data_IF_393953597278
#
_entry.id   IF_393953597278
#
_cell.length_a   1.000
_cell.length_b   1.000
_cell.length_c   1.000
_cell.angle_alpha   90.00
_cell.angle_beta   90.00
_cell.angle_gamma   90.00
#
_symmetry.space_group_name_H-M   'P 1'
#
loop_
_entity.id
_entity.type
_entity.pdbx_description
1 polymer ?
#
# COMPACT_ATOMS: atom_id res chain seq x y z
N UNK A 1 -27.28 -5.18 38.73
CA UNK A 1 -27.47 -4.05 37.76
C UNK A 1 -26.50 -2.68 37.57
N UNK A 2 -25.03 -3.07 37.14
CA UNK A 2 -24.15 -2.26 36.69
C UNK A 2 -23.56 -2.42 35.36
N UNK A 3 -23.77 -1.37 34.48
CA UNK A 3 -23.25 -1.50 33.02
C UNK A 3 -21.68 -2.18 32.87
N UNK A 4 -20.88 -3.31 32.21
CA UNK A 4 -20.14 -3.69 31.56
C UNK A 4 -20.14 -3.82 30.08
N UNK A 5 -19.69 -2.89 29.10
CA UNK A 5 -18.57 -1.93 28.62
C UNK A 5 -18.84 -0.76 27.58
N UNK A 6 -18.06 0.48 27.96
CA UNK A 6 -17.17 1.44 27.51
C UNK A 6 -15.83 0.96 26.98
N UNK A 7 -15.75 0.55 25.69
CA UNK A 7 -14.28 0.66 25.40
C UNK A 7 -14.40 0.17 24.06
N UNK A 8 -14.03 1.35 23.06
CA UNK A 8 -13.61 1.46 21.87
C UNK A 8 -13.03 0.36 21.63
N UNK A 9 -13.44 -0.58 20.72
CA UNK A 9 -12.78 -1.99 20.15
C UNK A 9 -11.97 -1.28 18.79
N UNK A 10 -11.07 -0.59 18.95
CA UNK A 10 -9.85 -0.74 17.51
C UNK A 10 -10.03 -1.71 17.29
N UNK A 11 -10.34 -2.54 16.22
CA UNK A 11 -9.98 -3.45 15.70
C UNK A 11 -9.26 -3.49 15.12
N UNK A 12 -7.84 -3.54 15.32
CA UNK A 12 -6.81 -3.87 14.80
C UNK A 12 -6.69 -4.92 13.40
N UNK A 13 -7.34 -4.42 12.28
CA UNK A 13 -7.66 -5.10 11.42
C UNK A 13 -6.12 -5.73 10.38
N UNK A 14 -5.23 -6.62 10.84
CA UNK A 14 -3.90 -6.54 10.79
C UNK A 14 -4.05 -6.47 8.99
N UNK A 15 -2.89 -5.69 8.49
CA UNK A 15 -2.89 -4.78 7.30
C UNK A 15 -2.29 -6.49 6.33
N UNK A 16 -2.67 -6.60 5.27
CA UNK A 16 -2.09 -8.08 4.69
C UNK A 16 -0.84 -8.40 4.22
N UNK A 17 -0.32 -9.24 3.89
CA UNK A 17 0.93 -9.46 3.52
C UNK A 17 1.55 -9.00 2.41
N UNK A 18 0.59 -9.51 1.40
CA UNK A 18 0.80 -9.06 0.35
C UNK A 18 0.38 -7.96 -0.74
N UNK A 19 0.86 -6.64 -1.08
CA UNK A 19 0.54 -5.94 -1.63
C UNK A 19 0.53 -5.41 -3.34
N UNK A 20 -0.74 -5.53 -4.12
CA UNK A 20 -0.06 -5.06 -5.70
C UNK A 20 -0.22 -3.81 -5.81
N UNK A 21 0.81 -3.31 -6.47
CA UNK A 21 0.71 -1.54 -6.48
C UNK A 21 0.72 -1.58 -8.50
N UNK A 22 -0.57 -0.39 -8.59
CA UNK A 22 -0.54 -0.78 -9.95
C UNK A 22 -0.07 0.73 -10.73
N UNK A 23 0.73 0.34 -12.13
CA UNK A 23 1.42 1.49 -12.72
C UNK A 23 1.18 0.87 -13.85
N UNK A 24 1.07 2.60 -14.90
CA UNK A 24 1.50 2.36 -16.52
C UNK A 24 1.88 1.02 -17.10
N UNK A 25 2.95 0.79 -16.63
CA UNK A 25 4.07 0.02 -16.68
C UNK A 25 3.51 -1.77 -16.55
N UNK A 26 2.51 -2.14 -15.89
CA UNK A 26 2.23 -3.04 -15.39
C UNK A 26 0.91 -3.61 -15.66
N UNK A 27 -0.12 -2.24 -16.22
CA UNK A 27 -1.47 -2.72 -16.03
C UNK A 27 -2.27 -3.48 -17.63
N UNK A 28 -1.39 -3.79 -18.05
CA UNK A 28 -1.72 -4.88 -19.70
C UNK A 28 -2.16 -6.34 -18.96
N UNK A 29 -1.14 -6.67 -17.58
CA UNK A 29 -1.37 -7.56 -17.32
C UNK A 29 -2.30 -7.93 -15.39
N UNK A 30 -2.97 -6.68 -15.16
CA UNK A 30 -3.07 -6.34 -13.70
C UNK A 30 -4.56 -7.31 -12.95
N UNK A 31 -5.56 -7.17 -13.99
CA UNK A 31 -6.34 -7.98 -14.25
C UNK A 31 -6.20 -9.65 -14.04
N UNK A 32 -5.05 -10.32 -14.52
CA UNK A 32 -4.61 -11.51 -14.22
C UNK A 32 -4.08 -12.10 -13.19
N UNK A 33 -3.03 -10.58 -12.79
CA UNK A 33 -2.18 -10.27 -11.51
C UNK A 33 -3.29 -10.57 -10.22
N UNK A 34 -4.21 -9.85 -10.32
CA UNK A 34 -5.10 -10.04 -9.37
C UNK A 34 -6.19 -11.14 -9.24
N UNK A 35 -6.06 -11.72 -10.09
CA UNK A 35 -6.80 -13.25 -10.36
C UNK A 35 -5.94 -14.38 -9.74
N UNK A 36 -4.97 -13.95 -9.87
CA UNK A 36 -3.53 -14.99 -8.95
C UNK A 36 -3.35 -14.31 -7.71
N UNK A 37 -3.77 -13.31 -7.63
CA UNK A 37 -3.17 -13.09 -5.76
C UNK A 37 -3.78 -13.73 -4.97
N UNK A 38 -3.06 -14.47 -3.47
CA UNK A 38 -3.56 -15.40 -3.07
C UNK A 38 -4.95 -14.26 -2.27
N UNK A 39 -6.19 -15.06 -2.06
CA UNK A 39 -7.40 -14.16 -1.37
C UNK A 39 -7.04 -12.95 -0.50
N UNK A 40 -7.54 -12.78 0.07
CA UNK A 40 -7.77 -11.78 1.34
C UNK A 40 -6.18 -10.55 1.39
N UNK A 41 -5.48 -10.60 0.30
CA UNK A 41 -4.52 -9.38 0.29
C UNK A 41 -4.85 -8.11 -0.07
N UNK A 42 -3.94 -7.16 -0.73
CA UNK A 42 -4.25 -5.61 -0.88
C UNK A 42 -3.59 -5.13 -2.58
N UNK A 43 -4.31 -4.32 -3.08
CA UNK A 43 -4.51 -3.72 -3.98
C UNK A 43 -4.10 -2.20 -4.04
N UNK A 44 -3.35 -1.65 -4.86
CA UNK A 44 -3.08 0.05 -4.63
C UNK A 44 -3.48 0.26 -6.17
N UNK A 45 -4.51 1.26 -6.57
CA UNK A 45 -4.31 1.98 -8.11
C UNK A 45 -3.74 3.09 -7.76
N UNK A 46 -3.21 3.37 -8.59
CA UNK A 46 -1.93 5.01 -8.97
C UNK A 46 -2.66 5.68 -10.16
N UNK A 47 -2.20 4.89 -11.28
CA UNK A 47 -2.30 4.89 -12.65
C UNK A 47 -2.70 6.73 -12.64
N UNK A 48 -1.57 7.84 -12.39
CA UNK A 48 -1.53 8.94 -12.19
C UNK A 48 -1.56 9.60 -14.00
N UNK A 49 -1.19 8.90 -14.86
CA UNK A 49 -0.88 9.22 -16.47
C UNK A 49 -2.11 9.07 -17.06
N UNK A 50 -3.68 8.56 -16.60
CA UNK A 50 -5.20 9.01 -16.74
C UNK A 50 -5.59 9.78 -16.95
N UNK A 51 -6.34 10.38 -17.50
CA UNK A 51 -7.41 11.90 -17.53
C UNK A 51 -8.46 11.36 -16.31
N UNK A 52 -9.52 11.89 -15.77
CA UNK A 52 -10.10 11.34 -14.36
C UNK A 52 -11.42 10.32 -14.75
N UNK A 53 -11.67 10.70 -16.25
CA UNK A 53 -13.05 9.59 -16.55
C UNK A 53 -12.41 8.12 -17.14
N UNK A 54 -11.21 8.11 -17.78
CA UNK A 54 -10.97 7.15 -17.78
C UNK A 54 -9.68 6.65 -16.54
N UNK A 55 -9.50 7.18 -15.53
CA UNK A 55 -9.00 6.66 -14.47
C UNK A 55 -10.13 6.01 -13.81
N UNK A 56 -11.06 7.07 -13.37
CA UNK A 56 -12.49 6.40 -12.61
C UNK A 56 -12.91 4.80 -13.33
N UNK A 57 -12.66 4.68 -14.56
CA UNK A 57 -13.21 3.70 -15.66
C UNK A 57 -12.43 2.43 -15.32
N UNK A 58 -11.04 2.83 -15.21
CA UNK A 58 -9.81 1.80 -14.94
C UNK A 58 -9.82 1.18 -13.54
N UNK A 59 -10.38 2.16 -12.57
CA UNK A 59 -10.20 1.93 -11.58
C UNK A 59 -11.96 0.82 -11.16
N UNK A 60 -12.80 1.20 -12.02
CA UNK A 60 -14.08 0.62 -11.38
C UNK A 60 -13.75 -0.82 -11.93
N UNK A 61 -12.95 -1.30 -12.95
CA UNK A 61 -12.41 -2.85 -13.51
C UNK A 61 -11.34 -3.39 -12.71
N UNK A 62 -10.54 -2.88 -12.39
CA UNK A 62 -9.71 -3.52 -11.67
C UNK A 62 -10.12 -3.87 -9.55
N UNK A 63 -10.71 -2.72 -9.26
CA UNK A 63 -11.63 -2.86 -7.78
C UNK A 63 -12.59 -4.01 -7.94
N UNK A 64 -13.40 -4.26 -9.23
CA UNK A 64 -14.28 -5.50 -9.52
C UNK A 64 -13.50 -6.47 -9.38
N UNK A 65 -12.29 -6.93 -9.79
CA UNK A 65 -11.45 -8.03 -10.39
C UNK A 65 -10.81 -7.95 -8.65
N UNK A 66 -10.35 -7.03 -8.14
CA UNK A 66 -9.46 -6.54 -6.71
C UNK A 66 -10.28 -7.63 -5.56
N UNK A 67 -11.94 -7.17 -5.67
CA UNK A 67 -13.01 -7.65 -4.75
C UNK A 67 -13.27 -9.17 -5.08
N UNK A 68 -13.55 -9.40 -6.07
CA UNK A 68 -13.51 -10.98 -6.42
C UNK A 68 -12.33 -12.08 -5.88
N UNK A 69 -11.40 -11.77 -5.21
CA UNK A 69 -9.88 -11.67 -4.65
C UNK A 69 -10.31 -11.88 -3.00
N UNK A 70 -11.44 -11.06 -2.55
CA UNK A 70 -11.14 -10.53 -1.26
C UNK A 70 -10.15 -9.74 -1.08
N UNK A 71 -9.96 -8.76 -1.65
CA UNK A 71 -8.50 -7.79 -1.82
C UNK A 71 -9.45 -6.65 -1.39
N UNK A 72 -8.73 -5.87 -0.32
CA UNK A 72 -8.39 -4.64 0.03
C UNK A 72 -8.32 -3.64 -1.67
N UNK A 73 -8.96 -2.57 -1.38
CA UNK A 73 -8.72 -1.63 -2.99
C UNK A 73 -8.30 -0.18 -2.42
N UNK A 74 -7.09 0.06 -2.53
CA UNK A 74 -6.54 1.38 -1.96
C UNK A 74 -6.53 2.36 -3.25
N UNK A 75 -6.76 3.53 -2.80
CA UNK A 75 -7.04 4.09 -3.91
C UNK A 75 -5.47 5.56 -3.61
N UNK A 76 -4.94 5.69 -4.80
CA UNK A 76 -4.08 6.52 -4.75
C UNK A 76 -3.99 8.33 -5.00
N UNK A 77 -4.65 8.54 -3.96
CA UNK A 77 -5.48 9.89 -3.95
C UNK A 77 -5.83 10.37 -2.72
N UNK A 78 -6.45 12.16 -2.87
CA UNK A 78 -7.30 12.62 -2.05
C UNK A 78 -8.38 11.53 -1.01
N UNK A 79 -8.77 11.48 -0.31
CA UNK A 79 -9.19 11.26 0.80
C UNK A 79 -10.85 11.36 0.58
N UNK A 80 -11.30 11.90 0.05
CA UNK A 80 -12.89 12.85 -0.59
C UNK A 80 -12.76 12.14 -1.51
N UNK A 81 -12.19 12.09 -2.83
CA UNK A 81 -12.25 10.68 -3.88
C UNK A 81 -12.38 9.19 -3.35
N UNK A 82 -11.50 8.93 -2.31
CA UNK A 82 -11.49 7.29 -2.22
C UNK A 82 -12.80 7.27 -1.53
N UNK A 83 -12.95 7.93 -0.47
CA UNK A 83 -14.60 7.67 -0.16
C UNK A 83 -15.58 7.62 -1.29
N UNK A 84 -15.40 8.67 -2.10
CA UNK A 84 -16.71 8.73 -3.33
C UNK A 84 -16.71 7.31 -3.99
N UNK A 85 -15.04 6.86 -4.24
CA UNK A 85 -15.23 5.74 -5.59
C UNK A 85 -15.08 4.58 -4.40
N UNK A 86 -15.57 4.71 -3.14
CA UNK A 86 -15.78 3.04 -2.63
C UNK A 86 -14.53 2.44 -2.18
N UNK A 87 -13.15 3.09 -1.87
CA UNK A 87 -11.91 2.40 -1.75
C UNK A 87 -12.24 2.37 -0.40
N UNK A 88 -11.45 1.38 0.29
CA UNK A 88 -10.99 1.02 1.54
C UNK A 88 -10.12 1.80 1.85
N UNK A 89 -9.48 2.47 1.32
CA UNK A 89 -8.20 3.62 2.08
C UNK A 89 -7.68 4.13 1.15
N UNK A 90 -6.63 4.75 1.48
CA UNK A 90 -5.77 5.93 1.15
C UNK A 90 -4.35 5.80 0.90
N UNK A 91 -3.81 6.39 -0.29
CA UNK A 91 -2.39 5.82 -0.39
C UNK A 91 -1.72 7.46 -0.89
N UNK A 92 -0.71 7.57 0.09
CA UNK A 92 -0.12 8.64 -0.59
C UNK A 92 1.51 9.34 0.55
N UNK A 93 1.84 10.56 0.46
CA UNK A 93 2.62 10.96 1.35
C UNK A 93 2.29 11.52 2.51
N UNK A 94 2.35 11.36 3.75
CA UNK A 94 2.59 11.35 5.01
C UNK A 94 1.46 12.53 4.83
N UNK A 95 1.53 13.86 4.18
CA UNK A 95 1.32 15.25 4.32
C UNK A 95 -0.27 15.34 3.52
N UNK A 96 -0.47 14.27 2.39
CA UNK A 96 -1.39 14.38 2.32
C UNK A 96 -2.45 13.70 2.72
N UNK A 97 -1.97 12.42 3.53
CA UNK A 97 -2.74 11.38 3.99
C UNK A 97 -4.49 12.33 4.71
N UNK A 98 -5.37 12.21 4.36
CA UNK A 98 -7.05 12.83 4.84
C UNK A 98 -6.93 12.04 6.28
N UNK A 99 -7.95 12.89 6.84
CA UNK A 99 -8.28 12.15 8.15
C UNK A 99 -9.83 11.95 7.91
N UNK A 100 -10.27 10.95 6.72
CA UNK A 100 -11.48 10.94 7.02
C UNK A 100 -12.10 9.49 7.77
N UNK A 101 -12.73 9.48 8.69
CA UNK A 101 -13.06 7.87 9.10
C UNK A 101 -13.48 6.81 8.04
N UNK A 102 -13.41 5.67 8.48
CA UNK A 102 -13.17 4.45 8.04
C UNK A 102 -12.22 4.24 6.75
N UNK A 103 -11.13 5.27 6.19
CA UNK A 103 -10.28 5.07 5.37
C UNK A 103 -9.26 4.34 6.14
N UNK A 104 -8.17 3.31 5.58
CA UNK A 104 -6.78 2.73 5.57
C UNK A 104 -6.01 4.16 5.33
N UNK A 105 -5.01 4.66 6.13
CA UNK A 105 -3.98 5.21 5.94
C UNK A 105 -2.80 4.97 5.51
N UNK A 106 -2.21 4.49 4.07
CA UNK A 106 -1.00 4.05 3.67
C UNK A 106 -0.28 5.21 3.93
N UNK A 107 0.89 5.51 4.44
CA UNK A 107 1.80 6.40 3.92
C UNK A 107 2.87 6.02 3.16
N UNK A 108 3.41 6.64 2.20
CA UNK A 108 4.89 6.57 1.58
C UNK A 108 6.08 7.47 2.21
N UNK A 109 7.20 6.05 2.61
CA UNK A 109 8.31 6.99 3.07
C UNK A 109 9.79 6.15 2.27
N UNK A 110 10.44 7.35 2.31
CA UNK A 110 11.70 7.41 1.37
C UNK A 110 12.89 7.67 2.47
N UNK A 111 12.89 8.16 3.39
CA UNK A 111 13.62 8.04 4.71
C UNK A 111 12.96 8.11 6.06
N UNK A 112 14.15 8.45 7.21
CA UNK A 112 13.35 8.57 8.96
C UNK A 112 12.94 10.04 8.76
N UNK A 113 12.94 11.29 8.25
CA UNK A 113 12.34 12.36 8.23
C UNK A 113 10.73 11.61 7.33
N UNK A 114 10.67 11.08 6.31
CA UNK A 114 8.97 10.98 6.07
C UNK A 114 8.28 9.82 6.80
N UNK A 115 9.11 8.76 7.89
CA UNK A 115 8.77 7.97 8.61
C UNK A 115 8.21 8.85 9.84
N UNK A 116 8.83 9.63 10.35
CA UNK A 116 8.67 10.48 11.49
C UNK A 116 6.94 11.66 11.22
N UNK A 117 7.32 11.69 9.85
CA UNK A 117 5.71 12.50 9.14
C UNK A 117 4.68 11.35 9.02
N UNK A 118 4.93 10.30 8.77
CA UNK A 118 4.02 9.20 8.96
C UNK A 118 3.83 8.74 9.94
N UNK A 119 4.31 8.79 11.19
CA UNK A 119 3.96 8.49 12.82
C UNK A 119 2.73 9.48 13.46
N UNK A 120 3.78 10.70 12.72
CA UNK A 120 2.34 12.14 13.18
C UNK A 120 1.11 12.01 12.51
N UNK A 121 1.70 11.99 11.36
CA UNK A 121 -0.20 11.93 10.38
C UNK A 121 -1.12 10.49 10.81
N UNK A 122 -0.68 9.71 11.70
CA UNK A 122 -1.32 8.49 11.92
C UNK A 122 -1.61 7.37 11.61
N UNK A 123 -0.98 7.46 10.19
CA UNK A 123 -0.73 6.12 9.61
C UNK A 123 -1.53 4.77 10.01
N UNK A 124 -1.98 4.00 9.41
CA UNK A 124 -2.22 2.68 9.48
C UNK A 124 -0.88 1.92 8.99
N UNK A 125 -0.31 2.39 8.20
CA UNK A 125 0.53 1.48 7.75
C UNK A 125 1.62 2.27 6.51
N UNK A 126 2.67 1.99 6.30
CA UNK A 126 3.82 2.73 5.71
C UNK A 126 4.58 1.86 4.88
N UNK A 127 4.60 2.43 3.49
CA UNK A 127 5.16 1.44 2.09
C UNK A 127 7.07 2.63 2.24
N UNK A 128 7.90 1.85 2.68
CA UNK A 128 9.32 1.99 2.96
C UNK A 128 9.82 1.76 1.52
N UNK A 129 10.80 2.60 0.62
CA UNK A 129 11.05 2.34 -0.68
C UNK A 129 12.71 3.33 -1.18
N UNK A 130 12.88 2.78 -2.11
CA UNK A 130 13.06 1.59 -2.67
C UNK A 130 13.81 0.56 -1.34
N UNK A 131 13.46 -0.78 -1.69
CA UNK A 131 14.55 -1.81 -0.67
C UNK A 131 15.35 -2.35 -1.64
N UNK A 132 15.60 -2.73 -2.68
CA UNK A 132 16.41 -2.96 -3.42
C UNK A 132 16.13 -2.15 -4.72
N UNK A 133 17.13 -2.38 -6.08
CA UNK A 133 17.11 -1.70 -7.05
C UNK A 133 15.74 -2.04 -8.17
N UNK A 134 15.21 -1.14 -8.92
CA UNK A 134 14.12 -1.31 -9.54
C UNK A 134 15.01 -0.94 -11.20
N UNK A 135 14.12 -1.91 -11.96
CA UNK A 135 14.11 -1.88 -13.03
C UNK A 135 14.07 -1.00 -13.96
N UNK A 136 13.32 0.33 -13.52
CA UNK A 136 13.16 1.26 -14.10
C UNK A 136 14.03 2.23 -13.59
N UNK A 137 14.64 2.21 -12.94
CA UNK A 137 15.62 3.16 -12.17
C UNK A 137 16.75 2.14 -11.33
N UNK A 138 17.64 1.57 -12.40
CA UNK A 138 18.84 1.01 -11.73
C UNK A 138 20.05 1.19 -11.39
N UNK A 139 20.23 2.79 -11.25
CA UNK A 139 20.97 3.54 -10.86
C UNK A 139 20.73 4.49 -9.54
N UNK A 140 19.75 4.47 -9.05
CA UNK A 140 18.83 4.80 -7.77
C UNK A 140 19.64 4.20 -6.72
N UNK A 141 19.72 4.76 -5.99
CA UNK A 141 20.21 4.57 -4.18
C UNK A 141 19.02 3.67 -3.80
N UNK A 142 19.11 2.77 -3.34
CA UNK A 142 18.14 2.24 -2.87
C UNK A 142 18.48 1.54 -1.49
N UNK A 143 18.09 1.51 -0.38
CA UNK A 143 18.07 1.14 1.02
C UNK A 143 19.36 -0.26 0.86
N UNK A 144 18.71 -1.25 0.57
CA UNK A 144 19.29 -3.04 0.81
C UNK A 144 19.17 -3.28 2.04
N UNK A 145 18.89 -4.37 2.72
CA UNK A 145 18.54 -4.81 3.77
C UNK A 145 18.43 -4.28 4.96
N UNK A 146 19.77 -4.05 5.30
CA UNK A 146 20.53 -3.39 6.56
C UNK A 146 19.84 -1.96 6.71
N UNK A 147 19.45 -0.91 6.13
CA UNK A 147 19.13 -0.02 6.11
C UNK A 147 17.99 0.09 5.19
N UNK A 148 17.32 -0.94 5.39
CA UNK A 148 15.78 -1.14 5.33
C UNK A 148 15.41 -1.42 6.60
N UNK A 149 16.00 -2.01 7.47
CA UNK A 149 15.64 -2.73 8.53
C UNK A 149 16.00 -1.36 9.97
N UNK A 150 16.98 -0.68 9.82
CA UNK A 150 17.02 0.79 10.43
C UNK A 150 16.27 1.85 10.19
N UNK A 151 15.73 1.67 9.43
CA UNK A 151 14.33 2.54 9.29
C UNK A 151 13.14 2.25 10.12
N UNK A 152 12.77 1.22 9.51
CA UNK A 152 11.74 0.42 9.16
C UNK A 152 11.38 0.41 11.19
N UNK A 153 12.77 0.32 12.35
CA UNK A 153 12.35 0.53 13.81
C UNK A 153 11.51 1.90 14.08
N UNK A 154 12.02 2.80 13.62
CA UNK A 154 11.39 4.22 13.35
C UNK A 154 9.83 4.20 13.14
N UNK A 155 9.31 3.57 12.33
CA UNK A 155 8.23 3.22 12.36
C UNK A 155 7.36 3.08 13.47
N UNK A 156 6.05 3.37 13.83
CA UNK A 156 5.38 3.57 14.97
C UNK A 156 4.11 2.63 14.41
N UNK A 157 4.41 2.19 13.19
CA UNK A 157 2.86 1.48 12.58
C UNK A 157 3.39 0.28 11.65
N UNK A 158 2.68 -0.44 11.02
CA UNK A 158 3.44 -1.43 10.01
C UNK A 158 4.08 -1.28 8.79
N UNK A 159 5.12 -1.61 8.50
CA UNK A 159 6.47 -1.37 7.77
C UNK A 159 5.83 -2.27 6.48
N UNK A 160 5.42 -1.95 5.27
CA UNK A 160 5.46 -2.65 3.74
C UNK A 160 6.69 -2.35 2.87
N UNK A 161 7.48 -3.20 2.77
CA UNK A 161 8.72 -3.35 1.93
C UNK A 161 8.26 -3.06 0.38
N UNK A 162 8.71 -1.81 -0.48
CA UNK A 162 8.35 -1.70 -1.55
C UNK A 162 9.84 -1.61 -2.42
N UNK A 163 9.89 -1.44 -3.41
CA UNK A 163 10.96 -1.10 -4.42
C UNK A 163 12.22 -2.35 -4.87
N UNK A 164 11.90 -3.02 -5.96
CA UNK A 164 12.61 -3.85 -6.23
C UNK A 164 12.47 -5.46 -5.54
N UNK A 165 10.29 -5.39 -5.47
CA UNK A 165 10.73 -6.41 -4.19
C UNK A 165 10.37 -7.68 -5.15
N UNK A 166 10.28 -8.91 -5.31
CA UNK A 166 9.95 -10.14 -5.17
C UNK A 166 9.90 -11.36 -4.30
N UNK A 167 9.30 -12.43 -4.37
CA UNK A 167 9.09 -13.21 -3.18
C UNK A 167 10.63 -13.92 -2.89
N UNK A 168 11.16 -13.78 -3.83
CA UNK A 168 12.68 -14.19 -3.28
C UNK A 168 13.25 -13.25 -2.60
N UNK A 169 13.40 -11.83 -3.00
CA UNK A 169 14.06 -10.82 -1.91
C UNK A 169 13.11 -10.86 -0.65
N UNK A 170 11.57 -11.01 -0.57
CA UNK A 170 11.14 -10.93 0.77
C UNK A 170 11.49 -12.19 1.58
N UNK A 171 12.11 -12.83 0.91
CA UNK A 171 12.47 -14.60 2.16
C UNK A 171 13.66 -13.72 2.40
N UNK A 172 14.68 -13.19 1.48
CA UNK A 172 15.82 -13.03 2.02
C UNK A 172 15.90 -11.67 3.04
N UNK A 173 15.05 -11.07 2.51
CA UNK A 173 14.81 -9.76 3.67
C UNK A 173 14.42 -9.80 4.98
N UNK A 174 13.62 -11.60 5.16
CA UNK A 174 12.87 -12.25 6.03
C UNK A 174 11.86 -11.39 6.61
N UNK A 175 10.53 -10.39 5.88
CA UNK A 175 10.03 -9.39 5.84
C UNK A 175 8.35 -10.09 5.25
N UNK A 176 7.90 -10.05 6.17
CA UNK A 176 6.51 -10.53 6.20
C UNK A 176 5.29 -9.39 5.58
N UNK A 177 5.78 -8.57 5.38
CA UNK A 177 5.37 -7.41 4.25
C UNK A 177 5.41 -6.71 3.50
N UNK A 178 4.89 -7.03 1.88
CA UNK A 178 5.59 -6.71 0.98
C UNK A 178 4.94 -5.82 0.19
N UNK A 179 5.39 -5.37 -0.97
CA UNK A 179 4.89 -5.16 -2.32
C UNK A 179 5.26 -5.15 -3.44
N UNK A 180 4.82 -5.63 -4.09
CA UNK A 180 4.97 -5.22 -5.67
C UNK A 180 4.14 -4.58 -7.03
N UNK A 181 5.21 -3.97 -7.95
CA UNK A 181 4.48 -3.43 -9.26
C UNK A 181 4.41 -4.71 -9.78
N UNK A 182 6.03 -4.98 -10.42
CA UNK A 182 6.28 -6.07 -11.12
C UNK A 182 6.48 -7.58 -10.84
N UNK A 183 6.87 -7.48 -9.38
CA UNK A 183 7.31 -8.50 -8.54
C UNK A 183 6.59 -9.73 -8.25
N UNK A 184 4.98 -9.73 -8.65
CA UNK A 184 3.90 -10.34 -9.17
C UNK A 184 3.15 -11.57 -9.72
N UNK A 185 3.78 -10.84 -11.13
CA UNK A 185 3.10 -11.49 -12.34
C UNK A 185 3.92 -12.71 -12.85
#
# INVERSE_FOLDING_TARGET
>A
MVPLYSGSMTRANPLPALWLLSDERNDAVLERALAHLPRGNAFVFRHYHLDDKARRQRFDALAAAARAGDHLVILSGPAELAQEWGADGIYGPPEKLGKLPDLLRLATAHDAREIALANRAGAHGVFLSPVFPTRSHPGDECFGPEKFRELAVQAEMPVIALGGMTAERARELDWRRWAAIDGLS
#
